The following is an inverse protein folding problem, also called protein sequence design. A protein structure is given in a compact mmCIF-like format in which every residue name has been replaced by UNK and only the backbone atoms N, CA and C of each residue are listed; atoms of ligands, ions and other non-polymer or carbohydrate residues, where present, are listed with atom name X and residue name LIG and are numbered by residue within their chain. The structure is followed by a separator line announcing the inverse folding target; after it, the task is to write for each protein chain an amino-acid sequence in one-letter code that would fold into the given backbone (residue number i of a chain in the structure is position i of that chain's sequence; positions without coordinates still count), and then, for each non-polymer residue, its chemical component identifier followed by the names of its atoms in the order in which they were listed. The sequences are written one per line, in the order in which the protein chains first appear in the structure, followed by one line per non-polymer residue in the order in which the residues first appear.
data_IF_599873557167
#
_entry.id   IF_599873557167
#
_cell.length_a   1.000
_cell.length_b   1.000
_cell.length_c   1.000
_cell.angle_alpha   90.00
_cell.angle_beta   90.00
_cell.angle_gamma   90.00
#
_symmetry.space_group_name_H-M   'P 1'
#
loop_
_entity.id
_entity.type
_entity.pdbx_description
1 polymer ?
#
# COMPACT_ATOMS: atom_id res chain seq x y z
N UNK A 1 -3.66 -13.89 -15.54
CA UNK A 1 -3.08 -13.84 -14.54
C UNK A 1 -3.73 -13.10 -13.56
N UNK A 2 -3.58 -13.48 -12.40
CA UNK A 2 -3.60 -13.22 -11.05
C UNK A 2 -3.08 -12.04 -10.82
N UNK A 3 -3.65 -10.95 -9.64
CA UNK A 3 -3.44 -10.18 -9.26
C UNK A 3 -2.64 -10.32 -8.00
N UNK A 4 -1.77 -10.25 -6.85
CA UNK A 4 -2.17 -10.84 -5.76
C UNK A 4 -2.11 -9.76 -4.91
N UNK A 5 -2.64 -10.21 -3.80
CA UNK A 5 -3.91 -9.05 -2.75
C UNK A 5 -2.85 -8.06 -2.28
N UNK A 6 -1.52 -8.55 -2.02
CA UNK A 6 -0.93 -7.40 -1.33
C UNK A 6 0.36 -6.76 -2.36
N UNK A 7 1.09 -5.56 -2.38
CA UNK A 7 1.95 -5.40 -3.36
C UNK A 7 3.21 -5.16 -2.63
N UNK A 8 4.49 -5.13 -2.94
CA UNK A 8 5.42 -5.40 -2.63
C UNK A 8 5.80 -3.86 -2.89
N UNK A 9 7.64 -3.74 -2.35
CA UNK A 9 7.91 -2.19 -2.75
C UNK A 9 8.27 -1.78 -3.76
N UNK A 10 8.36 -3.01 -4.61
CA UNK A 10 8.81 -2.25 -6.20
C UNK A 10 7.98 -2.15 -7.13
N UNK A 11 6.37 -2.37 -6.65
CA UNK A 11 5.16 -1.94 -7.34
C UNK A 11 4.78 -0.56 -6.51
N UNK A 12 4.94 -0.02 -5.46
CA UNK A 12 4.53 1.04 -5.00
C UNK A 12 5.89 1.97 -5.72
N UNK A 13 6.99 1.67 -5.96
CA UNK A 13 7.86 2.17 -6.37
C UNK A 13 7.61 2.80 -8.04
N UNK A 14 6.89 2.22 -8.93
CA UNK A 14 6.81 2.49 -9.95
C UNK A 14 5.52 3.24 -9.85
N UNK A 15 4.83 2.85 -9.18
CA UNK A 15 3.29 3.38 -9.33
C UNK A 15 3.15 5.15 -8.50
N UNK A 16 3.92 4.86 -7.35
CA UNK A 16 4.07 6.05 -6.87
C UNK A 16 5.79 7.11 -7.56
N UNK A 17 6.33 6.38 -8.49
CA UNK A 17 7.66 6.80 -8.46
C UNK A 17 8.54 7.43 -7.94
N UNK A 18 8.22 7.09 -6.50
CA UNK A 18 9.52 7.20 -5.42
C UNK A 18 10.96 6.47 -5.32
N UNK A 19 11.65 6.67 -4.52
CA UNK A 19 12.76 5.78 -4.30
C UNK A 19 11.95 4.71 -3.00
N UNK A 20 13.12 3.39 -3.20
CA UNK A 20 12.79 2.17 -2.48
C UNK A 20 12.45 2.52 -0.57
N UNK A 21 13.50 3.70 -0.17
CA UNK A 21 13.52 4.09 1.07
C UNK A 21 11.68 4.83 1.41
N UNK A 22 11.58 5.41 0.66
CA UNK A 22 10.11 6.13 0.71
C UNK A 22 8.73 5.26 0.80
N UNK A 23 9.32 4.37 -0.77
CA UNK A 23 8.05 3.15 -0.66
C UNK A 23 8.14 2.63 0.62
N UNK A 24 9.27 1.92 1.48
CA UNK A 24 8.99 1.64 2.45
C UNK A 24 8.06 2.14 3.53
N UNK A 25 9.03 3.22 3.77
CA UNK A 25 8.09 4.10 4.63
C UNK A 25 6.81 4.11 4.63
N UNK A 26 5.76 3.86 3.03
CA UNK A 26 4.48 4.26 3.00
C UNK A 26 3.87 3.06 3.62
N UNK A 27 4.82 1.72 2.96
CA UNK A 27 3.91 0.72 3.41
C UNK A 27 4.20 0.50 4.65
N UNK A 28 5.10 0.81 5.62
CA UNK A 28 4.69 0.85 6.54
C UNK A 28 3.88 1.63 7.52
N UNK A 29 3.88 2.68 7.03
CA UNK A 29 2.71 3.56 7.90
C UNK A 29 1.39 3.18 7.22
N UNK A 30 0.73 2.27 6.05
CA UNK A 30 0.24 1.98 5.63
C UNK A 30 -0.81 0.84 6.43
N UNK A 31 0.35 -0.38 7.01
CA UNK A 31 0.14 -1.74 7.70
C UNK A 31 -0.35 -1.61 8.65
N UNK A 32 0.50 0.10 9.48
CA UNK A 32 -0.06 0.48 10.72
C UNK A 32 -1.28 0.64 11.12
N UNK A 33 -1.81 1.34 10.42
CA UNK A 33 -3.21 1.73 9.61
C UNK A 33 -3.86 0.77 9.86
N UNK A 34 -3.71 -0.22 9.26
CA UNK A 34 -4.13 -1.41 9.02
C UNK A 34 -4.70 -2.52 10.34
N UNK A 35 -3.29 -2.32 10.89
CA UNK A 35 -3.32 -3.39 12.09
C UNK A 35 -4.08 -2.31 13.24
N UNK A 36 -3.80 -0.80 13.59
CA UNK A 36 -5.49 -0.61 14.18
C UNK A 36 -6.60 -0.72 14.02
N UNK A 37 -7.00 -1.60 13.07
CA UNK A 37 -8.47 -1.69 12.46
C UNK A 37 -8.50 -3.50 12.36
N UNK A 38 -7.36 -4.17 12.96
CA UNK A 38 -7.63 -5.13 13.52
C UNK A 38 -7.23 -6.10 12.03
N UNK A 39 -7.00 -5.47 11.04
CA UNK A 39 -6.29 -6.20 9.34
C UNK A 39 -4.91 -6.98 9.83
N UNK A 40 -4.88 -8.24 9.17
CA UNK A 40 -3.46 -8.95 9.10
C UNK A 40 -2.31 -8.07 8.17
N UNK A 41 -1.67 -7.56 8.32
CA UNK A 41 -0.55 -7.39 7.65
C UNK A 41 0.83 -8.24 6.94
N UNK A 42 1.74 -8.21 6.66
CA UNK A 42 2.43 -8.51 5.88
C UNK A 42 3.62 -7.51 5.72
N UNK A 43 4.97 -8.00 6.66
CA UNK A 43 6.22 -7.04 6.86
C UNK A 43 6.65 -6.70 4.85
N UNK A 44 6.45 -5.39 4.63
CA UNK A 44 7.34 -5.30 3.60
C UNK A 44 6.46 -5.52 2.39
N UNK A 45 5.01 -5.81 2.85
CA UNK A 45 4.17 -5.72 1.60
C UNK A 45 3.03 -4.74 2.17
N UNK A 46 1.63 -4.42 1.76
CA UNK A 46 0.85 -3.36 1.87
C UNK A 46 -0.38 -3.90 0.73
N UNK A 47 -1.67 -4.18 2.01
CA UNK A 47 -2.95 -4.49 0.50
C UNK A 47 -2.77 -3.60 -0.33
N UNK A 48 -3.11 -4.59 -1.51
CA UNK A 48 -3.51 -3.52 -3.00
C UNK A 48 -4.58 -2.61 -2.90
N UNK A 49 -5.62 -3.52 -2.13
CA UNK A 49 -7.28 -2.58 -2.49
C UNK A 49 -6.40 -1.00 -0.98
N UNK A 50 -6.10 -1.34 0.05
CA UNK A 50 -5.81 -0.39 0.74
C UNK A 50 -5.50 0.84 0.50
N UNK A 51 -3.72 0.44 -0.32
CA UNK A 51 -3.11 1.22 -0.93
C UNK A 51 -4.00 1.90 -1.93
N UNK A 52 -4.67 1.24 -3.01
CA UNK A 52 -5.38 2.43 -3.94
C UNK A 52 -6.86 3.15 -2.91
N UNK A 53 -7.01 2.66 -2.07
CA UNK A 53 -8.44 3.35 -1.46
C UNK A 53 -7.77 4.82 -0.62
N UNK A 54 -6.28 4.72 -0.20
CA UNK A 54 -5.62 5.79 0.68
C UNK A 54 -4.88 6.45 -0.65
N UNK A 55 -4.69 6.49 -2.08
CA UNK A 55 -4.38 7.20 -2.43
C UNK A 55 -4.66 7.52 -3.79
N UNK A 56 -6.08 6.57 -4.02
CA UNK A 56 -6.89 6.62 -5.30
C UNK A 56 -8.59 7.53 -4.81
N UNK A 57 -8.79 6.53 -3.45
CA UNK A 57 -9.97 7.00 -3.18
C UNK A 57 -10.47 8.67 -3.21
N UNK A 58 -9.73 9.08 -2.66
CA UNK A 58 -10.30 10.51 -2.79
C UNK A 58 -10.20 11.11 -4.02
N UNK A 59 -10.00 10.57 -5.36
CA UNK A 59 -10.23 10.98 -6.35
C UNK A 59 -12.05 10.39 -6.91
N UNK A 60 -12.01 9.56 -6.42
CA UNK A 60 -13.28 8.95 -6.88
C UNK A 60 -14.32 9.22 -5.94
N UNK A 61 -14.17 10.19 -4.82
CA UNK A 61 -15.26 11.01 -3.95
C UNK A 61 -15.31 12.30 -4.30
N UNK A 62 -14.80 12.47 -5.67
CA UNK A 62 -15.49 13.97 -6.41
C UNK A 62 -16.42 13.83 -7.51
#
# INVERSE_FOLDING_TARGET
METSMFMDVDEVVEILGVKKPTAYKIIRQLNDELNGKDFVTIAGRVSRQYFMERFYGLQKAN
#
